data_IF_621842705878
#
_entry.id   IF_621842705878
#
_cell.length_a   1.000
_cell.length_b   1.000
_cell.length_c   1.000
_cell.angle_alpha   90.00
_cell.angle_beta   90.00
_cell.angle_gamma   90.00
#
_symmetry.space_group_name_H-M   'P 1'
#
loop_
_entity.id
_entity.type
_entity.pdbx_description
1 polymer ?
#
# COMPACT_ATOMS: atom_id res chain seq x y z
N UNK A 1 13.13 3.09 -4.24
CA UNK A 1 11.72 3.31 -3.40
C UNK A 1 10.48 2.32 -3.59
N UNK A 2 9.90 2.04 -2.82
CA UNK A 2 8.57 1.41 -3.30
C UNK A 2 7.38 2.08 -3.22
N UNK A 3 6.99 2.14 -4.04
CA UNK A 3 5.51 3.05 -3.74
C UNK A 3 4.25 2.22 -4.71
N UNK A 4 2.92 2.81 -4.50
CA UNK A 4 1.81 1.81 -5.01
C UNK A 4 2.13 0.42 -4.66
N UNK A 5 1.77 -0.42 -5.93
CA UNK A 5 1.72 -1.62 -5.69
C UNK A 5 3.36 -2.16 -5.98
N UNK A 6 4.10 -1.85 -5.91
CA UNK A 6 5.49 -1.66 -4.98
C UNK A 6 5.67 -1.83 -3.78
N UNK A 7 5.15 -0.53 -2.82
CA UNK A 7 5.05 -0.51 -1.43
C UNK A 7 3.96 -2.32 -0.80
N UNK A 8 2.94 -2.29 -1.90
CA UNK A 8 1.84 -3.69 -1.52
C UNK A 8 3.16 -4.73 -1.48
N UNK A 9 3.66 -5.45 -2.65
CA UNK A 9 4.38 -6.28 -2.80
C UNK A 9 5.53 -6.25 -1.20
N UNK A 10 5.93 -4.97 -1.09
CA UNK A 10 7.20 -4.97 0.28
C UNK A 10 6.64 -5.38 1.09
N UNK A 11 5.20 -4.87 1.58
CA UNK A 11 5.00 -4.86 2.85
C UNK A 11 4.51 -6.63 2.96
N UNK A 12 3.78 -7.60 1.75
CA UNK A 12 3.52 -9.09 1.89
C UNK A 12 4.34 -9.79 2.06
N UNK A 13 6.20 -9.52 2.30
CA UNK A 13 6.97 -10.15 2.68
C UNK A 13 6.73 -11.01 3.86
N UNK A 14 7.32 -12.04 4.13
CA UNK A 14 7.31 -12.40 5.69
C UNK A 14 7.44 -11.61 6.82
N UNK A 15 7.13 -11.23 7.27
CA UNK A 15 7.09 -10.91 8.43
C UNK A 15 8.47 -11.03 9.28
N UNK A 16 8.91 -10.36 9.75
CA UNK A 16 10.18 -9.85 10.26
C UNK A 16 11.41 -10.26 9.28
N UNK A 17 11.15 -10.23 7.69
CA UNK A 17 11.89 -10.40 6.64
C UNK A 17 11.99 -9.62 5.80
N UNK A 18 11.18 -7.98 6.30
CA UNK A 18 11.12 -7.20 5.06
C UNK A 18 11.45 -5.65 5.59
N UNK A 19 12.66 -5.42 4.27
CA UNK A 19 13.82 -4.51 4.72
C UNK A 19 13.62 -3.60 3.49
N UNK A 20 14.00 -2.42 4.19
CA UNK A 20 14.05 -1.32 3.02
C UNK A 20 15.83 -0.56 3.52
N UNK A 21 16.36 -0.15 2.77
CA UNK A 21 17.58 1.45 2.89
C UNK A 21 17.46 2.41 3.47
N UNK A 22 18.27 2.87 4.00
CA UNK A 22 17.98 3.94 5.06
C UNK A 22 17.13 5.40 4.46
N UNK A 23 17.74 5.46 3.29
CA UNK A 23 17.58 6.50 2.14
C UNK A 23 16.44 5.96 1.02
N UNK A 24 15.40 4.84 1.36
CA UNK A 24 14.65 4.52 0.62
C UNK A 24 13.44 5.43 1.22
N UNK A 25 12.21 5.95 0.73
CA UNK A 25 10.78 6.41 0.56
C UNK A 25 9.92 5.10 0.17
N UNK A 26 8.64 4.75 0.73
CA UNK A 26 7.41 4.05 0.73
C UNK A 26 6.17 5.40 0.61
N UNK A 27 5.60 4.76 -0.85
CA UNK A 27 4.27 5.63 -0.84
C UNK A 27 3.25 4.76 -0.92
N UNK A 28 1.63 4.73 -0.45
CA UNK A 28 0.80 4.11 -0.54
C UNK A 28 -0.35 5.36 -0.62
N UNK A 29 -1.37 4.64 -1.92
CA UNK A 29 -2.40 5.44 -2.32
C UNK A 29 -3.53 4.20 -2.92
N UNK A 30 -4.56 4.93 -2.83
CA UNK A 30 -5.79 3.86 -3.13
C UNK A 30 -5.52 3.75 -5.12
N UNK A 31 -6.11 2.53 -5.49
CA UNK A 31 -5.76 2.21 -6.81
C UNK A 31 -6.42 3.47 -7.87
N UNK A 32 -5.93 4.10 -8.96
CA UNK A 32 -6.37 4.44 -10.21
C UNK A 32 -6.74 3.82 -10.80
N UNK A 33 -7.65 4.28 -11.49
CA UNK A 33 -8.44 3.79 -13.10
C UNK A 33 -9.18 4.95 -13.42
N UNK A 34 -9.96 4.28 -14.73
CA UNK A 34 -10.51 5.46 -15.50
C UNK A 34 -11.11 4.60 -16.52
N UNK A 35 -12.68 4.96 -17.24
CA UNK A 35 -13.21 4.15 -18.28
C UNK A 35 -14.63 5.12 -18.88
N UNK A 36 -14.11 4.77 -20.08
CA UNK A 36 -15.34 5.46 -21.05
C UNK A 36 -16.12 4.21 -21.69
N UNK A 37 -17.23 4.63 -21.65
CA UNK A 37 -18.25 3.50 -22.63
C UNK A 37 -19.69 3.86 -22.24
N UNK A 38 -21.06 2.70 -22.43
CA UNK A 38 -21.76 2.96 -22.01
C UNK A 38 -22.48 3.11 -20.59
N UNK A 39 -23.30 3.97 -20.17
CA UNK A 39 -23.40 4.19 -18.61
C UNK A 39 -23.40 2.98 -18.06
N UNK A 40 -23.97 1.78 -18.37
CA UNK A 40 -23.53 0.34 -17.96
C UNK A 40 -22.45 -0.37 -17.67
N UNK A 41 -21.31 0.25 -18.61
CA UNK A 41 -20.16 -0.08 -18.59
C UNK A 41 -19.27 0.43 -17.24
N UNK A 42 -19.77 1.85 -17.31
CA UNK A 42 -19.27 2.72 -16.81
C UNK A 42 -19.14 2.19 -15.59
N UNK A 43 -20.47 1.69 -14.87
CA UNK A 43 -21.55 1.39 -13.96
C UNK A 43 -20.14 -0.06 -13.69
N UNK A 44 -19.99 -0.92 -14.18
CA UNK A 44 -19.39 -2.50 -14.18
C UNK A 44 -18.37 -1.76 -13.76
N UNK A 45 -17.46 -0.87 -14.21
CA UNK A 45 -15.77 -0.33 -14.24
C UNK A 45 -15.84 0.04 -12.42
N UNK A 46 -16.60 1.06 -12.17
CA UNK A 46 -16.74 1.60 -11.46
C UNK A 46 -16.68 0.94 -10.24
N UNK A 47 -17.54 -0.11 -10.12
CA UNK A 47 -18.07 -1.27 -9.35
C UNK A 47 -16.77 -2.02 -9.04
N UNK A 48 -16.20 -2.73 -10.10
CA UNK A 48 -15.02 -3.69 -9.56
C UNK A 48 -13.63 -2.50 -9.13
N UNK A 49 -13.53 -1.25 -9.39
CA UNK A 49 -12.39 -0.54 -8.40
C UNK A 49 -12.64 -0.70 -7.24
N UNK A 50 -14.15 -0.23 -7.07
CA UNK A 50 -14.34 0.13 -5.71
C UNK A 50 -13.86 -1.77 -4.77
N UNK A 51 -14.03 -2.92 -5.31
CA UNK A 51 -13.60 -3.88 -4.58
C UNK A 51 -12.11 -4.50 -4.99
N UNK A 52 -11.14 -3.70 -6.17
CA UNK A 52 -10.18 -4.14 -6.27
C UNK A 52 -9.49 -2.98 -4.80
N UNK A 53 -9.71 -1.38 -4.38
CA UNK A 53 -9.76 -0.84 -3.54
C UNK A 53 -9.75 -1.48 -2.15
N UNK A 54 -10.90 -2.35 -1.81
CA UNK A 54 -11.37 -2.54 -0.54
C UNK A 54 -10.56 -4.09 -0.55
N UNK A 55 -10.12 -4.44 -1.49
CA UNK A 55 -9.31 -5.99 -0.82
C UNK A 55 -8.13 -5.41 -0.99
N UNK A 56 -7.43 -4.23 -1.42
CA UNK A 56 -6.33 -4.31 -0.86
C UNK A 56 -6.05 -3.39 0.22
N UNK A 57 -7.06 -2.40 0.40
CA UNK A 57 -7.17 -2.49 2.26
C UNK A 57 -6.73 -3.24 3.11
N UNK A 58 -8.29 -4.49 2.66
CA UNK A 58 -7.94 -5.53 3.62
C UNK A 58 -6.04 -6.14 3.88
N UNK A 59 -5.73 -6.64 2.75
CA UNK A 59 -4.52 -6.75 2.57
C UNK A 59 -3.52 -6.18 3.59
N UNK A 60 -3.60 -4.61 3.10
CA UNK A 60 -2.90 -4.02 4.09
C UNK A 60 -2.69 -4.11 5.32
N UNK A 61 -3.81 -4.25 5.58
CA UNK A 61 -3.93 -3.84 7.49
C UNK A 61 -4.13 -5.29 7.57
N UNK A 62 -4.11 -6.41 7.16
CA UNK A 62 -3.30 -7.77 7.66
C UNK A 62 -2.07 -7.35 7.85
N UNK A 63 -0.89 -7.47 6.87
CA UNK A 63 0.42 -6.75 6.60
C UNK A 63 1.33 -6.35 7.47
N UNK A 64 0.43 -4.85 7.38
CA UNK A 64 1.22 -3.62 8.48
C UNK A 64 0.17 -3.95 10.25
N UNK A 65 -0.79 -4.95 10.54
CA UNK A 65 -1.28 -5.01 11.94
C UNK A 65 -2.13 -3.61 11.76
N UNK A 66 -2.51 -2.58 10.93
CA UNK A 66 -3.35 -1.72 11.30
C UNK A 66 -4.53 -2.00 10.75
N UNK A 67 -5.52 -1.09 11.88
CA UNK A 67 -7.16 -1.14 11.26
C UNK A 67 -7.22 -0.89 10.10
N UNK A 68 -8.43 -1.81 9.41
CA UNK A 68 -8.73 -1.40 7.99
C UNK A 68 -9.05 0.35 7.99
N UNK A 69 -9.52 0.92 8.84
CA UNK A 69 -9.85 2.43 8.94
C UNK A 69 -8.99 3.23 8.50
N UNK A 70 -7.70 2.90 9.60
CA UNK A 70 -6.29 3.59 9.61
C UNK A 70 -6.04 3.77 8.17
N UNK A 71 -5.84 2.62 7.30
CA UNK A 71 -5.32 2.04 5.85
C UNK A 71 -6.10 2.77 5.00
N UNK A 72 -7.69 2.86 5.08
CA UNK A 72 -8.20 3.26 4.33
C UNK A 72 -7.95 4.66 4.28
N UNK A 73 -8.25 5.29 5.44
CA UNK A 73 -7.77 6.96 5.75
C UNK A 73 -6.52 7.48 5.35
N UNK A 74 -5.59 6.71 5.45
CA UNK A 74 -4.06 6.59 4.90
C UNK A 74 -3.78 6.67 3.60
N UNK A 75 -4.52 5.99 2.94
CA UNK A 75 -4.46 5.21 1.61
C UNK A 75 -5.54 6.44 0.52
N UNK A 76 -6.14 7.27 1.10
CA UNK A 76 -7.39 7.86 0.48
C UNK A 76 -6.55 9.28 -0.19
N UNK A 77 -5.04 9.30 -0.66
CA UNK A 77 -4.57 10.53 -0.97
C UNK A 77 -2.91 9.94 -0.76
N UNK A 78 -2.26 10.45 -1.89
CA UNK A 78 -0.70 9.48 -2.13
C UNK A 78 -0.25 9.85 -0.62
N UNK A 79 0.22 8.90 0.15
CA UNK A 79 0.97 9.06 1.53
C UNK A 79 2.43 8.90 1.59
N UNK A 80 3.59 9.78 1.70
CA UNK A 80 4.67 9.65 1.46
C UNK A 80 5.52 9.01 2.64
N UNK A 81 6.01 7.77 2.96
CA UNK A 81 6.63 7.69 4.44
C UNK A 81 8.12 7.62 3.95
N UNK A 82 9.31 7.68 5.02
CA UNK A 82 10.65 7.96 5.20
C UNK A 82 10.73 6.33 5.62
N UNK A 83 11.89 5.59 5.59
CA UNK A 83 12.40 4.51 5.66
C UNK A 83 11.98 4.23 7.55
N UNK A 84 12.17 5.38 8.47
CA UNK A 84 11.52 4.93 10.09
C UNK A 84 9.95 5.25 9.96
N UNK A 85 9.28 5.92 9.58
CA UNK A 85 8.08 6.14 9.48
C UNK A 85 7.53 4.80 8.57
N UNK A 86 8.18 3.74 7.75
CA UNK A 86 7.56 2.69 7.02
C UNK A 86 8.01 1.61 8.29
N UNK A 87 9.13 1.33 9.13
CA UNK A 87 9.45 0.82 9.93
C UNK A 87 7.95 0.74 11.54
N UNK A 88 7.76 2.03 11.46
CA UNK A 88 6.59 2.60 12.72
C UNK A 88 5.15 2.08 11.93
N UNK A 89 5.00 1.96 10.56
CA UNK A 89 3.74 2.06 10.28
C UNK A 89 3.36 0.26 10.18
N UNK A 90 4.45 -0.36 10.39
CA UNK A 90 4.40 -1.78 10.06
C UNK A 90 4.62 -2.36 8.33
N UNK A 91 4.92 -1.28 7.45
CA UNK A 91 5.08 -1.22 5.72
C UNK A 91 6.52 -2.48 5.91
N UNK A 92 7.40 -2.38 6.55
CA UNK A 92 8.73 -3.22 6.56
C UNK A 92 9.11 -3.18 7.88
N UNK A 93 9.63 -4.66 8.25
CA UNK A 93 10.43 -4.99 9.61
C UNK A 93 11.35 -4.40 10.56
N UNK A 94 12.60 -3.32 9.76
CA UNK A 94 13.77 -3.10 9.44
C UNK A 94 14.27 -2.18 8.40
N UNK A 95 15.42 -1.21 9.15
CA UNK A 95 16.43 -0.58 7.90
C UNK A 95 17.51 -1.53 8.24
N UNK A 96 18.36 -1.80 6.78
CA UNK A 96 19.32 -2.39 6.61
C UNK A 96 20.55 -0.93 6.78
N UNK A 97 21.32 -0.87 7.57
CA UNK A 97 22.78 -0.19 7.88
C UNK A 97 23.55 -0.23 6.87
N UNK A 98 24.27 -1.65 7.07
CA UNK A 98 25.28 -2.51 6.61
C UNK A 98 24.82 -3.44 5.75
N UNK A 99 25.93 -3.94 5.49
CA UNK A 99 25.98 -5.20 4.42
C UNK A 99 26.05 -6.14 5.30
N UNK A 100 25.29 -7.20 5.71
CA UNK A 100 25.52 -8.58 6.65
C UNK A 100 26.28 -9.19 5.26
#
# INVERSE_FOLDING_TARGET
QACSMGAFLLTAGTKGKRFCLPNSRVMIHQPLGGYQGQASDIEIHAREILKVKQRMNELMAEHTGKTLEEIERDTERDRFLSANEAVEYGLVDSILTHRQ
#
